data_IF_700124910898
#
_entry.id   IF_700124910898
#
_cell.length_a   1.000
_cell.length_b   1.000
_cell.length_c   1.000
_cell.angle_alpha   90.00
_cell.angle_beta   90.00
_cell.angle_gamma   90.00
#
_symmetry.space_group_name_H-M   'P 1'
#
loop_
_entity.id
_entity.type
_entity.pdbx_description
1 polymer ?
#
# COMPACT_ATOMS: atom_id res chain seq x y z
N UNK A 1 3.97 8.65 -3.84
CA UNK A 1 4.36 8.96 -2.70
C UNK A 1 6.17 9.17 -2.72
N UNK A 2 6.58 8.11 -2.49
CA UNK A 2 8.21 7.64 -2.70
C UNK A 2 8.43 7.02 -3.90
N UNK A 3 7.83 6.96 -5.11
CA UNK A 3 8.05 6.94 -6.46
C UNK A 3 9.46 5.79 -6.48
N UNK A 4 8.94 4.69 -5.57
CA UNK A 4 10.23 3.51 -5.99
C UNK A 4 9.71 1.98 -6.47
N UNK A 5 10.37 1.38 -6.57
CA UNK A 5 9.75 -0.28 -7.14
C UNK A 5 9.18 -0.42 -5.91
N UNK A 6 8.89 -2.18 -6.34
CA UNK A 6 8.48 -3.44 -4.92
C UNK A 6 9.61 -3.61 -4.53
N UNK A 7 11.03 -3.90 -5.23
CA UNK A 7 12.26 -4.17 -4.10
C UNK A 7 12.52 -3.35 -2.96
N UNK A 8 13.07 -1.88 -3.99
CA UNK A 8 13.14 -0.83 -3.24
C UNK A 8 12.43 -0.71 -2.12
N UNK A 9 10.88 -0.32 -2.18
CA UNK A 9 10.40 -0.93 -0.66
C UNK A 9 10.75 -1.85 0.15
N UNK A 10 11.04 -3.25 -0.19
CA UNK A 10 11.57 -4.33 0.81
C UNK A 10 12.59 -4.21 1.13
N UNK A 11 13.48 -3.13 0.50
CA UNK A 11 15.13 -3.55 0.66
C UNK A 11 15.46 -2.31 1.97
N UNK A 12 14.76 -0.78 1.49
CA UNK A 12 14.56 0.22 2.22
C UNK A 12 14.67 0.36 3.59
N UNK A 13 15.11 0.09 5.22
CA UNK A 13 14.61 -0.92 6.06
C UNK A 13 13.48 -0.07 6.60
N UNK A 14 13.00 1.55 6.30
CA UNK A 14 12.19 2.25 7.14
C UNK A 14 10.76 1.88 6.18
N UNK A 15 10.87 1.54 5.10
CA UNK A 15 9.45 1.26 4.37
C UNK A 15 9.05 0.19 4.53
N UNK A 16 10.42 -0.93 4.71
CA UNK A 16 10.19 -2.27 5.02
C UNK A 16 9.55 -2.96 6.22
N UNK A 17 10.01 -1.83 7.69
CA UNK A 17 9.04 -2.04 8.76
C UNK A 17 7.68 -1.03 8.69
N UNK A 18 7.63 -0.45 7.55
CA UNK A 18 6.13 0.38 7.58
C UNK A 18 5.31 -0.63 6.69
N UNK A 19 6.02 -1.48 5.94
CA UNK A 19 5.24 -2.27 5.15
C UNK A 19 4.54 -3.68 6.14
N UNK A 20 5.54 -4.12 6.85
CA UNK A 20 5.45 -4.70 7.93
C UNK A 20 4.19 -4.71 8.99
N UNK A 21 4.27 -3.44 9.19
CA UNK A 21 3.31 -2.82 10.54
C UNK A 21 2.03 -2.90 9.73
N UNK A 22 1.96 -2.07 8.65
CA UNK A 22 0.50 -2.24 7.87
C UNK A 22 -0.11 -3.44 7.13
N UNK A 23 1.03 -4.92 7.55
CA UNK A 23 0.45 -5.98 6.39
C UNK A 23 -0.13 -6.60 8.01
N UNK A 24 0.30 -6.15 9.20
CA UNK A 24 0.06 -7.09 10.65
C UNK A 24 -1.41 -6.10 10.95
N UNK A 25 -1.07 -4.68 10.64
CA UNK A 25 -2.41 -4.11 11.33
C UNK A 25 -3.89 -4.83 10.29
N UNK A 26 -3.15 -5.31 8.90
CA UNK A 26 -4.57 -5.84 7.53
C UNK A 26 -4.94 -7.02 8.07
N UNK A 27 -3.91 -8.00 8.64
CA UNK A 27 -3.51 -9.28 8.95
C UNK A 27 -4.96 -9.20 10.35
N UNK A 28 -4.82 -8.63 10.79
CA UNK A 28 -5.16 -8.71 12.43
C UNK A 28 -7.10 -8.47 12.39
N UNK A 29 -7.22 -7.40 10.95
CA UNK A 29 -8.36 -7.10 11.09
C UNK A 29 -9.39 -8.45 10.05
N UNK A 30 -8.69 -8.86 9.68
CA UNK A 30 -9.06 -10.13 8.43
C UNK A 30 -8.93 -11.61 9.48
N UNK A 31 -8.10 -11.42 10.60
CA UNK A 31 -8.22 -12.63 11.35
C UNK A 31 -9.47 -12.58 12.62
N UNK A 32 -10.11 -11.29 13.16
CA UNK A 32 -11.13 -10.75 13.32
C UNK A 32 -12.51 -11.67 12.75
N UNK A 33 -12.55 -11.40 11.32
CA UNK A 33 -13.20 -11.71 10.71
C UNK A 33 -13.39 -13.23 9.79
N UNK A 34 -12.50 -13.90 10.73
CA UNK A 34 -12.18 -15.80 10.40
C UNK A 34 -11.31 -15.83 9.44
N UNK A 35 -10.50 -14.94 8.99
CA UNK A 35 -9.95 -15.61 7.94
C UNK A 35 -8.36 -15.79 8.57
N UNK A 36 -7.61 -17.12 7.93
CA UNK A 36 -6.61 -17.16 8.11
C UNK A 36 -5.44 -17.08 7.04
N UNK A 37 -3.86 -16.53 7.84
CA UNK A 37 -3.28 -16.29 6.52
C UNK A 37 -2.17 -17.44 7.13
N UNK A 38 -2.34 -18.27 5.95
CA UNK A 38 -1.09 -19.60 6.82
C UNK A 38 0.51 -19.25 6.25
N UNK A 39 0.36 -18.06 5.41
CA UNK A 39 1.94 -17.95 5.03
C UNK A 39 2.81 -16.82 6.20
N UNK A 40 4.08 -16.53 6.96
CA UNK A 40 4.10 -15.92 7.83
C UNK A 40 5.03 -14.67 7.17
N UNK A 41 4.74 -13.41 7.98
CA UNK A 41 5.03 -11.98 7.78
C UNK A 41 5.90 -12.10 6.81
N UNK A 42 7.20 -12.55 7.21
CA UNK A 42 8.52 -12.72 6.29
C UNK A 42 8.64 -13.39 5.03
N UNK A 43 7.78 -14.19 4.93
CA UNK A 43 8.02 -15.01 3.96
C UNK A 43 7.03 -13.73 2.98
N UNK A 44 6.33 -13.38 2.70
CA UNK A 44 5.31 -12.49 2.08
C UNK A 44 5.94 -11.52 1.49
N UNK A 45 6.85 -10.88 2.36
CA UNK A 45 7.72 -9.94 2.51
C UNK A 45 9.09 -10.23 1.42
N UNK A 46 9.55 -11.39 1.74
CA UNK A 46 10.50 -11.80 0.76
C UNK A 46 9.88 -12.51 -0.51
N UNK A 47 8.96 -12.43 -0.81
CA UNK A 47 7.94 -12.72 -1.98
C UNK A 47 7.71 -11.87 -2.59
N UNK A 48 7.42 -10.80 -2.22
CA UNK A 48 7.25 -9.33 -3.03
C UNK A 48 8.61 -8.84 -3.34
N UNK A 49 9.77 -8.72 -2.52
CA UNK A 49 11.01 -8.48 -2.91
C UNK A 49 11.28 -9.58 -3.78
N UNK A 50 11.49 -10.76 -4.34
CA UNK A 50 11.88 -11.38 -5.08
C UNK A 50 11.07 -11.05 -6.32
N UNK A 51 9.95 -10.57 -6.42
CA UNK A 51 9.25 -9.90 -7.93
C UNK A 51 10.40 -8.82 -8.41
N UNK A 52 11.47 -8.26 -7.79
CA UNK A 52 12.60 -7.48 -8.47
C UNK A 52 11.99 -6.06 -8.83
N UNK A 53 12.29 -5.52 -9.63
CA UNK A 53 12.38 -3.70 -9.69
C UNK A 53 10.89 -3.79 -10.56
N UNK A 54 9.89 -4.22 -10.05
CA UNK A 54 8.14 -4.10 -10.41
C UNK A 54 7.87 -2.82 -10.08
N UNK A 55 7.29 -2.30 -10.83
CA UNK A 55 5.92 -0.60 -10.69
C UNK A 55 4.51 -1.52 -10.11
N UNK A 56 4.28 -1.38 -9.45
CA UNK A 56 2.93 -1.61 -8.62
C UNK A 56 1.89 -0.91 -9.51
N UNK A 57 0.86 -1.34 -9.75
CA UNK A 57 -0.66 -0.70 -10.05
C UNK A 57 -0.53 0.93 -9.84
N UNK A 58 -0.62 0.86 -8.57
CA UNK A 58 -1.45 2.24 -8.40
C UNK A 58 -0.05 3.08 -8.95
N UNK A 59 1.38 2.93 -8.38
CA UNK A 59 2.50 3.59 -8.68
C UNK A 59 2.26 3.91 -10.70
N UNK A 60 1.74 2.93 -11.27
CA UNK A 60 1.47 3.21 -12.72
C UNK A 60 0.19 4.17 -12.79
N UNK A 61 -0.70 3.87 -12.40
CA UNK A 61 -1.88 4.92 -12.38
C UNK A 61 -1.33 6.74 -11.98
N UNK A 62 -0.47 6.92 -10.63
CA UNK A 62 0.01 8.02 -10.64
C UNK A 62 1.11 8.29 -11.74
N UNK A 63 1.74 7.55 -12.29
CA UNK A 63 2.19 8.11 -13.56
C UNK A 63 1.92 8.51 -14.56
N UNK A 64 0.56 8.05 -14.81
CA UNK A 64 -0.50 8.36 -16.19
C UNK A 64 -1.18 9.05 -15.39
N UNK A 65 -1.38 9.90 -14.44
CA UNK A 65 -2.18 10.77 -13.35
C UNK A 65 -4.17 9.79 -13.67
N UNK A 66 -4.08 8.75 -13.96
CA UNK A 66 -4.80 8.14 -13.71
C UNK A 66 -5.21 7.90 -12.27
N UNK A 67 -6.95 7.97 -11.98
CA UNK A 67 -7.58 7.81 -10.74
C UNK A 67 -6.92 6.59 -9.81
N UNK A 68 -6.53 6.50 -8.88
CA UNK A 68 -6.06 5.03 -8.35
C UNK A 68 -7.19 4.10 -7.35
N UNK A 69 -6.99 3.08 -6.78
CA UNK A 69 -7.68 2.06 -6.47
C UNK A 69 -7.39 2.04 -4.74
N UNK A 70 -7.56 3.52 -4.19
CA UNK A 70 -7.48 3.82 -2.93
C UNK A 70 -8.53 3.11 -2.17
N UNK A 71 -9.42 3.57 -2.23
CA UNK A 71 -10.89 3.34 -1.89
C UNK A 71 -10.94 1.64 -1.63
N UNK A 72 -10.88 0.95 -2.66
CA UNK A 72 -11.21 -0.49 -2.15
C UNK A 72 -10.02 -1.46 -1.54
N UNK A 73 -8.39 -0.69 -1.72
CA UNK A 73 -7.39 -1.15 -1.35
C UNK A 73 -7.47 -1.18 0.38
N UNK A 74 -7.24 0.55 1.04
CA UNK A 74 -6.78 0.72 1.94
C UNK A 74 -8.38 0.83 2.58
N UNK A 75 -9.32 1.57 1.89
CA UNK A 75 -10.31 2.20 2.54
C UNK A 75 -11.64 1.50 3.43
N UNK A 76 -11.57 0.52 2.14
CA UNK A 76 -12.24 -1.37 2.68
C UNK A 76 -11.98 -2.16 3.94
N UNK A 77 -10.27 -1.73 4.06
CA UNK A 77 -9.94 -2.59 5.19
C UNK A 77 -9.75 -1.98 6.23
N UNK A 78 -9.97 -0.58 6.00
CA UNK A 78 -10.20 0.48 7.36
C UNK A 78 -11.95 0.69 7.74
N UNK A 79 -12.40 0.27 6.66
CA UNK A 79 -14.10 -0.18 6.88
C UNK A 79 -14.37 -0.82 7.90
N UNK A 80 -13.74 -1.89 7.25
CA UNK A 80 -13.59 -3.76 7.87
C UNK A 80 -13.05 -3.64 9.66
N UNK A 81 -11.95 -2.14 9.95
CA UNK A 81 -11.29 -2.34 11.34
C UNK A 81 -12.09 -2.01 11.65
N UNK A 82 -13.29 -0.81 11.36
CA UNK A 82 -14.71 -0.07 12.31
C UNK A 82 -15.63 -1.65 12.86
N UNK A 83 -15.74 -2.10 11.73
CA UNK A 83 -16.80 -3.04 12.28
C UNK A 83 -16.19 -4.37 13.04
N UNK A 84 -14.89 -4.47 13.35
CA UNK A 84 -14.10 -5.26 13.63
C UNK A 84 -13.65 -4.72 15.31
N UNK A 85 -13.39 -3.24 15.42
CA UNK A 85 -12.98 -2.36 16.69
C UNK A 85 -11.45 -2.46 16.42
N UNK A 86 -10.72 -2.88 15.32
CA UNK A 86 -9.42 -3.20 15.46
C UNK A 86 -8.68 -1.76 15.39
N UNK A 87 -7.95 -1.34 15.64
CA UNK A 87 -7.05 0.08 15.18
C UNK A 87 -6.05 -0.43 14.06
N UNK A 88 -5.83 0.48 13.24
CA UNK A 88 -5.42 0.99 12.28
C UNK A 88 -4.67 2.10 11.91
N UNK A 89 -3.78 2.34 12.66
CA UNK A 89 -3.44 4.00 12.20
C UNK A 89 -2.26 4.15 11.15
N UNK A 90 -1.59 3.18 11.11
CA UNK A 90 -0.86 2.93 10.01
C UNK A 90 -1.71 3.13 8.71
N UNK A 91 -2.35 2.27 8.48
CA UNK A 91 -3.38 2.19 7.58
C UNK A 91 -3.91 3.50 7.10
N UNK A 92 -4.55 4.15 8.08
CA UNK A 92 -5.30 5.28 8.26
C UNK A 92 -4.18 6.43 7.66
N UNK A 93 -2.85 6.82 8.03
CA UNK A 93 -1.98 7.32 7.80
C UNK A 93 -1.66 7.45 5.92
N UNK A 94 -1.58 6.34 5.79
CA UNK A 94 -1.51 6.13 4.38
C UNK A 94 -2.39 6.32 3.27
N UNK A 95 -3.34 6.04 3.78
CA UNK A 95 -4.82 6.41 3.18
C UNK A 95 -5.16 7.42 3.09
N UNK A 96 -4.91 8.63 4.49
CA UNK A 96 -4.90 10.04 3.88
C UNK A 96 -3.97 10.60 3.57
N UNK A 97 -3.16 10.38 3.16
CA UNK A 97 -1.84 11.00 2.24
C UNK A 97 -1.80 10.11 0.99
N UNK A 98 -2.51 9.34 0.27
CA UNK A 98 -2.65 8.66 -0.84
C UNK A 98 -4.15 9.33 -1.39
N UNK A 99 -4.87 9.36 -1.07
CA UNK A 99 -5.77 9.72 -1.01
C UNK A 99 -5.87 11.45 -1.37
N UNK A 100 -5.25 12.27 -0.42
CA UNK A 100 -4.85 13.88 -1.37
C UNK A 100 -3.95 13.66 -2.47
N UNK A 101 -2.90 12.77 -2.33
CA UNK A 101 -2.25 12.61 -3.44
C UNK A 101 -3.32 12.55 -4.98
N UNK A 102 -4.43 11.86 -4.30
CA UNK A 102 -5.41 10.97 -5.92
C UNK A 102 -5.93 12.36 -6.17
N UNK A 103 -6.79 12.69 -5.32
CA UNK A 103 -7.39 14.05 -5.60
C UNK A 103 -6.74 15.03 -6.30
N UNK A 104 -5.10 15.21 -5.73
CA UNK A 104 -4.55 16.18 -6.24
C UNK A 104 -4.10 16.05 -7.77
N UNK A 105 -3.68 15.02 -8.04
CA UNK A 105 -3.63 14.44 -9.52
C UNK A 105 -4.67 14.43 -10.45
N UNK A 106 -5.35 13.98 -9.58
CA UNK A 106 -7.35 14.12 -10.91
C UNK A 106 -7.93 15.87 -11.18
N UNK A 107 -7.65 16.39 -9.99
CA UNK A 107 -8.13 17.94 -10.17
C UNK A 107 -7.17 18.65 -11.02
N UNK A 108 -6.17 18.82 -10.70
CA UNK A 108 -5.21 20.04 -10.91
C UNK A 108 -4.46 19.17 -12.39
N UNK A 109 -4.65 17.90 -12.90
CA UNK A 109 -4.19 17.57 -13.91
C UNK A 109 -2.38 17.28 -13.80
N UNK A 110 -1.84 17.33 -13.01
CA UNK A 110 -0.71 16.95 -12.93
C UNK A 110 0.14 16.07 -13.46
N UNK A 111 1.44 15.78 -14.01
CA UNK A 111 1.91 14.54 -14.22
C UNK A 111 2.84 14.16 -13.29
N UNK A 112 3.38 13.01 -12.58
CA UNK A 112 4.59 12.55 -12.09
C UNK A 112 5.32 12.21 -13.07
N UNK A 113 6.70 12.53 -13.53
CA UNK A 113 7.57 11.82 -13.67
C UNK A 113 8.13 10.32 -13.44
N UNK A 114 7.56 9.71 -14.19
CA UNK A 114 8.03 8.27 -13.54
C UNK A 114 9.38 7.78 -13.24
N UNK A 115 10.01 6.41 -12.75
CA UNK A 115 11.48 6.38 -12.47
C UNK A 115 11.46 4.95 -13.68
N UNK A 116 12.90 5.68 -14.40
CA UNK A 116 13.29 4.71 -15.44
C UNK A 116 13.05 3.24 -14.46
N UNK A 117 13.12 1.93 -15.51
CA UNK A 117 12.98 0.63 -15.36
C UNK A 117 13.91 -0.07 -15.65
N UNK A 118 15.50 0.81 -15.80
CA UNK A 118 16.58 -0.11 -16.11
C UNK A 118 16.77 -1.47 -15.21
#
# INVERSE_FOLDING_TARGET
LSHSTLVDICQFPLTRQLAATMMTEAQTVGERLGAHFRIPMEKRIAGAESVGKHKTSMLQDVEAGKPMEIESMLGAVIELAEVTGVQTPTLRAIYACVSLLDKTLSQEKILIKGISKE
#
